data_IF_882017461709
#
_entry.id   IF_882017461709
#
_cell.length_a   1.000
_cell.length_b   1.000
_cell.length_c   1.000
_cell.angle_alpha   90.00
_cell.angle_beta   90.00
_cell.angle_gamma   90.00
#
_symmetry.space_group_name_H-M   'P 1'
#
loop_
_entity.id
_entity.type
_entity.pdbx_description
1 polymer ?
#
# COMPACT_ATOMS: atom_id res chain seq x y z
N UNK A 1 1.92 -1.20 -7.08
CA UNK A 1 0.07 -1.24 -6.86
C UNK A 1 -0.74 -0.72 -7.85
N UNK A 2 -1.43 -0.89 -8.24
CA UNK A 2 -2.42 -0.75 -9.37
C UNK A 2 -3.56 -0.16 -8.60
N UNK A 3 -4.36 0.53 -8.56
CA UNK A 3 -5.70 1.47 -8.58
C UNK A 3 -7.04 -0.01 -9.08
N UNK A 4 -6.80 -0.87 -9.23
CA UNK A 4 -7.96 -2.06 -9.10
C UNK A 4 -8.60 -2.30 -8.05
N UNK A 5 -9.82 -1.64 -7.99
CA UNK A 5 -10.75 -2.09 -7.05
C UNK A 5 -11.14 -3.15 -6.94
N UNK A 6 -11.57 -4.08 -7.87
CA UNK A 6 -11.95 -5.35 -7.95
C UNK A 6 -10.93 -6.08 -7.29
N UNK A 7 -9.65 -5.85 -7.33
CA UNK A 7 -8.91 -6.84 -6.81
C UNK A 7 -8.77 -6.64 -5.31
N UNK A 8 -8.88 -5.14 -4.79
CA UNK A 8 -8.64 -4.55 -3.37
C UNK A 8 -9.84 -5.17 -2.92
N UNK A 9 -11.36 -5.01 -3.44
CA UNK A 9 -12.42 -5.83 -3.04
C UNK A 9 -12.55 -7.28 -2.72
N UNK A 10 -11.86 -8.36 -3.90
CA UNK A 10 -11.59 -9.50 -3.60
C UNK A 10 -10.51 -9.76 -2.65
N UNK A 11 -9.00 -9.45 -2.49
CA UNK A 11 -9.07 -9.58 -1.04
C UNK A 11 -9.46 -8.98 0.18
N UNK A 12 -10.25 -8.01 0.41
CA UNK A 12 -10.86 -7.91 1.17
C UNK A 12 -11.89 -9.02 1.81
N UNK A 13 -12.60 -9.28 0.88
CA UNK A 13 -13.45 -10.47 1.04
C UNK A 13 -13.34 -11.76 1.05
N UNK A 14 -11.98 -12.00 0.90
CA UNK A 14 -11.34 -13.12 1.17
C UNK A 14 -10.96 -13.52 2.77
N UNK A 15 -11.03 -12.21 3.52
CA UNK A 15 -10.55 -12.18 5.22
C UNK A 15 -11.89 -12.39 6.11
N UNK A 16 -13.22 -11.57 5.10
CA UNK A 16 -13.67 -11.29 5.95
C UNK A 16 -15.50 -12.13 5.44
N UNK A 17 -15.77 -13.76 5.55
CA UNK A 17 -16.74 -14.00 5.13
C UNK A 17 -17.69 -14.27 5.58
N UNK A 18 -17.27 -14.44 7.02
CA UNK A 18 -18.46 -14.26 8.45
C UNK A 18 -18.77 -13.40 8.39
N UNK A 19 -20.33 -13.57 8.77
CA UNK A 19 -21.20 -12.38 8.33
C UNK A 19 -21.34 -11.84 9.88
N UNK A 20 -21.03 -12.64 11.35
CA UNK A 20 -20.54 -11.85 12.23
C UNK A 20 -19.22 -10.78 12.22
N UNK A 21 -18.20 -11.44 11.65
CA UNK A 21 -16.64 -10.74 11.82
C UNK A 21 -17.35 -9.41 10.64
N UNK A 22 -17.99 -9.52 9.56
CA UNK A 22 -18.22 -8.57 8.84
C UNK A 22 -19.49 -7.44 9.33
N UNK A 23 -20.30 -7.55 9.80
CA UNK A 23 -20.91 -7.17 11.07
C UNK A 23 -19.90 -6.16 12.20
N UNK A 24 -19.53 -6.84 12.93
CA UNK A 24 -18.40 -6.25 13.58
C UNK A 24 -17.11 -5.16 12.67
N UNK A 25 -16.69 -5.47 11.97
CA UNK A 25 -16.26 -4.17 11.06
C UNK A 25 -16.70 -3.36 10.54
N UNK A 26 -18.04 -3.74 10.14
CA UNK A 26 -19.10 -2.10 9.35
C UNK A 26 -19.07 -1.21 10.66
N UNK A 27 -19.50 -1.92 12.10
CA UNK A 27 -19.64 -1.02 12.97
C UNK A 27 -17.96 -0.08 13.48
N UNK A 28 -16.93 -0.94 13.78
CA UNK A 28 -15.66 -0.42 14.47
C UNK A 28 -15.03 0.38 13.65
N UNK A 29 -15.15 -0.13 12.05
CA UNK A 29 -14.21 0.69 11.11
C UNK A 29 -14.47 2.14 11.09
N UNK A 30 -15.55 2.53 11.40
CA UNK A 30 -16.18 3.92 10.83
C UNK A 30 -15.99 4.52 12.30
N UNK A 31 -15.99 3.61 13.34
CA UNK A 31 -15.52 4.34 14.89
C UNK A 31 -13.84 4.47 14.69
N UNK A 32 -13.09 3.57 14.45
CA UNK A 32 -11.66 3.56 14.37
C UNK A 32 -11.49 4.52 13.37
N UNK A 33 -11.80 5.37 12.48
CA UNK A 33 -11.90 6.26 11.42
C UNK A 33 -11.83 7.61 11.76
N UNK A 34 -12.92 7.40 12.67
CA UNK A 34 -13.68 9.03 13.61
C UNK A 34 -12.60 9.11 14.21
N UNK A 35 -12.49 8.36 15.35
CA UNK A 35 -11.47 8.29 16.62
C UNK A 35 -10.41 9.00 16.17
N UNK A 36 -9.47 7.99 15.20
CA UNK A 36 -7.84 8.42 14.30
C UNK A 36 -8.07 9.38 14.16
N UNK A 37 -8.95 10.41 13.09
CA UNK A 37 -8.91 11.68 12.95
C UNK A 37 -9.26 12.83 14.24
N UNK A 38 -9.92 12.40 15.05
CA UNK A 38 -9.89 12.94 16.33
C UNK A 38 -8.39 13.23 16.95
N UNK A 39 -7.53 12.00 17.31
CA UNK A 39 -6.56 12.04 18.10
C UNK A 39 -5.29 12.54 17.11
N UNK A 40 -5.27 12.75 15.97
CA UNK A 40 -4.83 13.70 15.18
C UNK A 40 -4.95 15.01 15.34
N UNK A 41 -6.45 15.30 15.49
CA UNK A 41 -6.76 16.76 15.61
C UNK A 41 -5.99 17.40 16.78
N UNK A 42 -5.52 16.84 17.36
CA UNK A 42 -4.43 17.36 18.51
C UNK A 42 -3.17 17.70 18.19
N UNK A 43 -2.66 17.80 17.09
CA UNK A 43 -1.57 18.09 16.10
C UNK A 43 -1.71 19.16 15.08
N UNK A 44 -1.06 20.40 15.51
CA UNK A 44 -1.57 21.90 14.93
C UNK A 44 -2.76 22.78 15.60
N UNK A 45 -3.15 23.43 14.71
CA UNK A 45 -3.14 23.82 13.26
C UNK A 45 -1.39 24.36 12.62
N UNK A 46 -1.27 23.46 11.56
CA UNK A 46 0.28 23.99 11.05
C UNK A 46 0.69 25.56 10.76
N UNK A 47 -0.87 25.92 9.62
CA UNK A 47 -0.77 27.39 9.25
C UNK A 47 -2.09 28.01 9.63
N UNK A 48 -2.09 29.17 9.04
CA UNK A 48 -3.47 29.76 9.25
C UNK A 48 -4.10 30.03 7.91
N UNK A 49 -5.21 29.56 7.59
CA UNK A 49 -6.34 30.02 6.10
C UNK A 49 -6.88 31.61 6.26
N UNK A 50 -6.22 32.12 5.01
CA UNK A 50 -7.63 33.41 4.62
C UNK A 50 -8.68 33.08 4.83
N UNK A 51 -9.28 34.00 5.52
CA UNK A 51 -10.85 34.07 4.79
C UNK A 51 -11.21 33.70 4.68
N UNK A 52 -11.48 33.63 3.16
CA UNK A 52 -12.19 33.00 2.43
C UNK A 52 -11.99 31.48 2.23
N UNK A 53 -11.20 30.89 2.68
CA UNK A 53 -10.41 29.80 2.74
C UNK A 53 -11.07 28.33 3.75
N UNK A 54 -11.50 29.47 5.07
CA UNK A 54 -11.74 28.99 6.20
C UNK A 54 -13.08 27.91 6.33
N UNK A 55 -13.17 26.80 6.65
CA UNK A 55 -14.23 26.45 6.59
C UNK A 55 -14.62 25.49 8.14
N UNK A 56 -15.42 26.21 8.34
CA UNK A 56 -15.81 26.15 10.11
C UNK A 56 -15.45 24.66 10.51
N UNK A 57 -14.48 24.80 11.92
CA UNK A 57 -13.97 23.52 12.57
C UNK A 57 -12.64 22.44 11.37
N UNK A 58 -12.94 22.96 10.46
CA UNK A 58 -12.08 22.58 9.47
C UNK A 58 -10.38 22.79 9.31
N UNK A 59 -10.23 23.45 10.70
CA UNK A 59 -8.60 23.87 10.55
C UNK A 59 -7.55 22.69 9.85
N UNK A 60 -6.39 23.18 9.12
CA UNK A 60 -5.01 22.39 8.61
C UNK A 60 -4.38 22.14 10.26
N UNK A 61 -5.10 21.31 10.05
CA UNK A 61 -4.79 20.27 11.47
C UNK A 61 -3.61 18.72 11.18
N UNK A 62 -3.50 17.86 11.97
CA UNK A 62 -2.95 16.52 10.88
C UNK A 62 -4.45 15.50 10.85
N UNK A 63 -5.41 15.90 12.23
CA UNK A 63 -6.96 15.06 11.29
C UNK A 63 -7.20 15.52 10.29
N UNK A 64 -7.51 16.91 10.08
CA UNK A 64 -7.94 17.44 8.79
C UNK A 64 -6.96 16.94 7.40
N UNK A 65 -5.48 16.67 7.88
CA UNK A 65 -4.53 16.53 6.41
C UNK A 65 -4.97 15.31 6.47
N UNK A 66 -5.26 14.03 7.17
CA UNK A 66 -5.50 12.76 7.19
C UNK A 66 -7.10 12.51 6.63
N UNK A 67 -7.80 13.60 6.98
CA UNK A 67 -9.51 13.38 6.39
C UNK A 67 -8.95 13.55 4.76
N UNK A 68 -8.08 14.29 4.05
CA UNK A 68 -8.21 14.63 2.54
C UNK A 68 -7.64 13.72 2.41
N UNK A 69 -6.41 12.97 3.16
CA UNK A 69 -5.16 11.87 2.13
C UNK A 69 -6.62 10.71 1.89
N UNK A 70 -7.17 10.56 2.95
CA UNK A 70 -8.11 9.48 2.55
C UNK A 70 -8.72 9.34 1.74
N UNK A 71 -9.83 10.44 1.67
CA UNK A 71 -10.93 11.27 1.07
C UNK A 71 -10.48 11.41 0.02
N UNK A 72 -9.20 11.92 -0.57
CA UNK A 72 -8.70 11.64 -2.03
C UNK A 72 -8.11 10.32 -2.10
N UNK A 73 -7.78 9.41 -1.37
CA UNK A 73 -7.43 8.06 -1.68
C UNK A 73 -8.69 7.73 -2.31
N UNK A 74 -9.90 7.48 -2.02
CA UNK A 74 -11.47 6.77 -2.16
C UNK A 74 -11.90 7.54 -3.32
N UNK A 75 -11.91 8.75 -3.64
CA UNK A 75 -12.08 9.52 -5.20
C UNK A 75 -11.47 8.80 -5.72
N UNK A 76 -9.97 8.49 -5.82
CA UNK A 76 -9.16 8.22 -6.69
C UNK A 76 -9.62 6.54 -7.31
N UNK A 77 -9.67 5.85 -6.30
CA UNK A 77 -10.52 4.33 -6.58
C UNK A 77 -11.71 4.06 -7.24
N UNK A 78 -12.72 4.99 -6.77
CA UNK A 78 -13.81 4.90 -6.68
C UNK A 78 -14.55 6.53 -6.89
N UNK A 79 -14.63 7.07 -7.51
CA UNK A 79 -14.90 8.49 -7.95
C UNK A 79 -16.52 8.65 -7.32
N UNK A 80 -17.56 7.80 -6.98
CA UNK A 80 -19.08 8.43 -6.99
C UNK A 80 -19.10 7.91 -5.35
N UNK A 81 -18.80 6.61 -4.83
CA UNK A 81 -18.98 5.94 -3.65
C UNK A 81 -17.58 6.92 -2.75
N UNK A 82 -16.46 6.74 -3.35
CA UNK A 82 -15.45 7.03 -2.86
C UNK A 82 -15.45 8.92 -2.63
N UNK A 83 -16.43 9.47 -3.79
CA UNK A 83 -16.87 10.97 -3.67
C UNK A 83 -17.28 11.22 -2.18
N UNK A 84 -18.44 10.24 -1.78
CA UNK A 84 -19.67 10.39 -1.14
C UNK A 84 -18.62 10.39 0.42
N UNK A 85 -17.86 9.02 0.69
CA UNK A 85 -16.87 8.94 1.47
C UNK A 85 -15.56 9.90 2.04
N UNK A 86 -15.16 10.64 0.95
CA UNK A 86 -14.08 11.73 0.77
C UNK A 86 -15.13 12.93 1.77
N UNK A 87 -16.11 13.01 1.35
CA UNK A 87 -17.45 14.24 2.07
C UNK A 87 -17.32 13.98 3.57
N UNK A 88 -17.78 12.35 3.87
CA UNK A 88 -17.62 11.67 5.11
C UNK A 88 -16.59 11.94 5.98
N UNK A 89 -15.28 11.46 5.55
CA UNK A 89 -13.94 11.83 5.76
C UNK A 89 -14.45 13.01 6.25
N UNK A 90 -13.88 14.46 5.59
CA UNK A 90 -14.17 15.67 5.78
C UNK A 90 -15.25 16.31 6.89
N UNK A 91 -16.57 15.56 6.82
CA UNK A 91 -17.28 15.71 7.58
C UNK A 91 -17.04 15.31 9.21
N UNK A 92 -16.23 14.26 9.16
CA UNK A 92 -15.84 13.21 10.17
C UNK A 92 -14.79 13.99 11.19
N UNK A 93 -13.86 14.61 10.72
CA UNK A 93 -12.22 15.70 10.78
C UNK A 93 -13.27 17.13 11.26
N UNK A 94 -14.05 17.56 10.81
CA UNK A 94 -15.39 19.01 11.42
C UNK A 94 -15.63 18.37 12.26
N UNK A 95 -16.57 17.39 12.35
CA UNK A 95 -17.66 17.25 13.87
C UNK A 95 -16.30 16.71 15.06
N UNK A 96 -15.44 15.91 14.93
CA UNK A 96 -14.61 15.54 15.87
C UNK A 96 -13.81 16.89 16.46
N UNK A 97 -13.46 17.94 15.59
CA UNK A 97 -12.76 19.37 15.95
C UNK A 97 -14.21 20.01 16.80
N UNK A 98 -15.24 19.95 15.98
CA UNK A 98 -16.10 20.71 17.08
C UNK A 98 -16.37 20.42 18.23
N UNK A 99 -16.32 18.90 18.41
CA UNK A 99 -16.70 17.92 19.57
C UNK A 99 -15.68 18.13 20.67
N UNK A 100 -14.42 18.52 20.35
CA UNK A 100 -13.12 18.91 20.86
C UNK A 100 -12.96 19.95 21.66
N UNK A 101 -13.33 21.25 20.65
CA UNK A 101 -13.06 22.45 21.24
C UNK A 101 -14.50 22.84 22.36
N UNK A 102 -15.82 21.92 22.67
CA UNK A 102 -16.42 21.80 23.45
C UNK A 102 -15.84 20.93 24.81
N UNK A 103 -15.05 19.89 25.01
CA UNK A 103 -14.37 19.52 25.82
C UNK A 103 -13.11 18.66 25.28
N UNK A 104 -11.94 18.79 25.42
CA UNK A 104 -10.59 18.82 24.80
C UNK A 104 -10.11 17.27 25.28
N UNK A 105 -10.57 17.20 26.52
CA UNK A 105 -10.37 16.22 27.81
C UNK A 105 -11.12 14.90 27.41
N UNK A 106 -12.68 14.88 27.95
CA UNK A 106 -13.43 14.07 26.80
C UNK A 106 -13.75 13.72 26.18
N UNK A 107 -13.40 14.42 25.14
CA UNK A 107 -13.31 13.64 24.00
C UNK A 107 -12.02 12.63 23.17
N UNK A 108 -11.20 13.35 24.17
CA UNK A 108 -9.95 12.28 23.59
C UNK A 108 -10.06 11.11 24.22
N UNK A 109 -10.26 11.42 25.61
CA UNK A 109 -10.96 9.67 26.17
C UNK A 109 -11.49 9.30 25.61
N UNK A 110 -12.53 9.92 25.51
CA UNK A 110 -13.95 8.69 24.23
C UNK A 110 -12.90 8.27 23.37
N UNK A 111 -12.26 9.47 22.36
CA UNK A 111 -12.19 9.03 20.76
C UNK A 111 -11.06 7.76 21.17
N UNK A 112 -9.57 7.46 21.95
CA UNK A 112 -9.36 6.95 22.22
C UNK A 112 -9.87 5.47 22.74
N UNK A 113 -10.53 5.56 24.17
CA UNK A 113 -11.43 4.27 24.75
C UNK A 113 -12.06 3.75 23.22
N UNK A 114 -12.87 4.44 22.44
CA UNK A 114 -13.41 3.80 21.03
C UNK A 114 -12.86 2.81 20.56
N UNK A 115 -11.23 3.50 20.16
CA UNK A 115 -10.22 3.04 19.23
C UNK A 115 -9.80 2.38 19.83
N UNK A 116 -9.50 1.75 20.75
CA UNK A 116 -8.90 0.19 21.37
C UNK A 116 -10.05 -0.45 21.35
N UNK A 117 -11.32 -0.61 21.64
CA UNK A 117 -12.63 -1.32 22.02
C UNK A 117 -13.15 -2.07 20.65
N UNK A 118 -13.12 -1.06 19.74
CA UNK A 118 -13.33 -1.44 18.17
C UNK A 118 -12.19 -1.84 17.65
N UNK A 119 -10.64 -2.26 18.30
CA UNK A 119 -9.41 -2.92 17.92
C UNK A 119 -9.69 -4.18 18.15
N UNK A 120 -9.75 -4.50 19.47
CA UNK A 120 -10.08 -5.55 20.34
C UNK A 120 -11.46 -6.08 19.57
N UNK A 121 -12.83 -5.50 19.63
CA UNK A 121 -13.82 -6.55 18.44
C UNK A 121 -13.25 -6.57 17.14
N UNK A 122 -12.41 -6.23 16.49
CA UNK A 122 -12.10 -6.50 15.02
C UNK A 122 -10.73 -7.78 15.29
N UNK A 123 -10.05 -8.10 16.28
CA UNK A 123 -9.01 -8.87 16.78
C UNK A 123 -9.76 -10.01 16.85
N UNK A 124 -11.36 -9.43 18.17
CA UNK A 124 -11.79 -11.15 18.02
C UNK A 124 -12.92 -11.45 17.18
N UNK A 125 -13.15 -10.65 15.93
CA UNK A 125 -13.65 -11.28 14.73
C UNK A 125 -13.04 -12.05 14.02
N UNK A 126 -11.65 -11.86 13.81
CA UNK A 126 -10.76 -12.68 12.81
C UNK A 126 -10.25 -13.86 13.81
N UNK A 127 -10.43 -13.81 15.10
CA UNK A 127 -9.93 -15.12 16.06
C UNK A 127 -10.90 -16.06 16.43
N UNK A 128 -12.08 -15.60 16.30
CA UNK A 128 -13.17 -16.93 16.62
C UNK A 128 -13.74 -16.82 15.53
N UNK A 129 -14.14 -16.10 14.82
CA UNK A 129 -15.12 -16.34 13.81
C UNK A 129 -14.94 -16.68 12.31
N UNK A 130 -13.33 -16.03 11.90
CA UNK A 130 -12.72 -16.40 10.78
C UNK A 130 -11.75 -17.10 11.28
N UNK A 131 -11.18 -17.85 11.96
CA UNK A 131 -9.94 -18.53 12.52
C UNK A 131 -8.78 -18.42 11.49
N UNK A 132 -8.55 -16.91 11.28
CA UNK A 132 -7.62 -16.59 10.51
C UNK A 132 -6.70 -15.61 10.71
N UNK A 133 -5.30 -15.11 11.17
CA UNK A 133 -5.12 -14.17 11.17
C UNK A 133 -5.48 -12.69 10.86
N UNK A 134 -5.85 -12.02 11.05
CA UNK A 134 -5.86 -10.18 10.46
C UNK A 134 -5.27 -9.89 9.12
N UNK A 135 -5.89 -9.64 8.13
CA UNK A 135 -5.50 -9.22 7.25
C UNK A 135 -4.12 -8.16 7.16
N UNK A 136 -3.78 -6.90 8.50
CA UNK A 136 -3.30 -6.19 8.97
C UNK A 136 -1.88 -6.72 8.75
N UNK A 137 -1.29 -8.36 9.10
CA UNK A 137 -0.22 -9.09 8.93
C UNK A 137 0.15 -9.64 7.66
N UNK A 138 -0.83 -9.57 7.19
CA UNK A 138 -0.33 -9.80 5.12
C UNK A 138 -0.15 -8.73 4.53
N UNK A 139 -0.58 -7.29 4.82
CA UNK A 139 -0.68 -6.15 3.55
C UNK A 139 -1.33 -4.73 4.66
N UNK A 140 -0.84 -4.44 5.82
CA UNK A 140 -0.44 -3.49 6.37
C UNK A 140 -1.12 -1.92 5.73
N UNK A 141 -0.80 -1.47 4.26
CA UNK A 141 -1.69 -0.37 3.97
C UNK A 141 -2.98 -0.50 3.18
N UNK A 142 -3.47 -2.07 2.99
CA UNK A 142 -4.58 -2.13 2.38
C UNK A 142 -5.37 -2.49 3.60
N UNK A 143 -5.38 -3.07 4.74
CA UNK A 143 -5.80 -3.14 5.86
C UNK A 143 -6.02 -1.73 6.73
N UNK A 144 -5.39 -0.63 6.83
CA UNK A 144 -5.57 0.46 7.36
C UNK A 144 -6.10 1.55 6.13
N UNK A 145 -5.66 1.61 4.98
CA UNK A 145 -6.18 2.60 4.43
C UNK A 145 -7.17 2.49 3.48
N UNK A 146 -7.85 0.93 3.09
CA UNK A 146 -9.36 0.63 2.15
C UNK A 146 -9.80 0.38 3.15
N UNK A 147 -9.92 -0.29 4.35
CA UNK A 147 -10.96 -1.07 4.93
C UNK A 147 -12.26 0.10 5.22
N UNK A 148 -12.25 1.22 5.23
CA UNK A 148 -13.19 2.42 5.32
C UNK A 148 -14.58 1.86 4.02
N UNK A 149 -13.50 2.07 2.85
CA UNK A 149 -13.79 2.18 1.63
C UNK A 149 -14.32 1.02 1.78
N UNK A 150 -14.25 -0.36 1.88
CA UNK A 150 -14.61 -1.57 1.43
C UNK A 150 -16.25 -1.69 2.92
N UNK A 151 -16.03 -1.26 4.08
CA UNK A 151 -17.66 -1.33 4.61
C UNK A 151 -18.43 -0.35 3.57
N UNK A 152 -17.99 1.18 3.49
CA UNK A 152 -19.08 2.20 2.56
C UNK A 152 -19.35 1.17 1.49
N UNK A 153 -18.56 0.51 0.69
CA UNK A 153 -19.00 -0.31 -0.71
C UNK A 153 -19.86 -1.30 -0.40
N UNK A 154 -19.83 -2.23 0.74
CA UNK A 154 -20.66 -3.18 1.39
C UNK A 154 -21.91 -2.78 2.07
N UNK A 155 -22.03 -1.53 2.67
CA UNK A 155 -23.44 -1.13 2.98
C UNK A 155 -23.99 -0.27 1.43
N UNK A 156 -23.57 0.48 0.33
CA UNK A 156 -24.20 0.31 -0.84
C UNK A 156 -24.30 -0.81 -1.41
N UNK A 157 -23.17 -2.13 -1.30
CA UNK A 157 -23.82 -3.24 -2.37
C UNK A 157 -25.68 -3.33 -1.67
N UNK A 158 -25.73 -3.28 -0.56
CA UNK A 158 -26.77 -3.98 0.18
C UNK A 158 -28.28 -3.24 -0.56
N UNK A 159 -27.75 -1.50 -0.59
CA UNK A 159 -29.18 -1.20 -1.35
C UNK A 159 -28.77 -0.52 -3.32
N UNK A 160 -28.26 -1.77 -3.52
CA UNK A 160 -27.92 -2.33 -4.80
C UNK A 160 -26.91 -1.21 -5.76
N UNK A 161 -26.07 -0.94 -5.32
CA UNK A 161 -25.20 0.20 -5.88
C UNK A 161 -24.24 -0.95 -6.20
N UNK A 162 -23.91 -1.38 -7.92
CA UNK A 162 -23.07 -1.64 -8.81
C UNK A 162 -23.44 -3.30 -8.68
N UNK A 163 -24.44 -3.62 -8.93
CA UNK A 163 -24.64 -5.23 -8.52
C UNK A 163 -23.48 -5.88 -9.57
N UNK A 164 -23.74 -5.80 -10.73
CA UNK A 164 -22.49 -6.59 -11.55
C UNK A 164 -20.84 -6.49 -11.12
N UNK A 165 -20.87 -5.63 -10.45
CA UNK A 165 -19.11 -5.63 -9.53
C UNK A 165 -19.10 -6.80 -8.46
N UNK A 166 -20.57 -6.20 -7.74
CA UNK A 166 -20.34 -6.91 -6.73
C UNK A 166 -20.75 -8.54 -6.87
N UNK A 167 -21.31 -9.03 -8.06
CA UNK A 167 -21.42 -10.33 -8.46
C UNK A 167 -19.97 -11.00 -8.94
N UNK A 168 -18.82 -10.07 -9.94
CA UNK A 168 -17.77 -10.65 -9.69
C UNK A 168 -16.71 -10.76 -8.78
N UNK A 169 -16.91 -9.52 -7.93
CA UNK A 169 -15.72 -9.61 -6.63
C UNK A 169 -16.60 -11.18 -5.92
N UNK A 170 -17.57 -11.09 -5.60
CA UNK A 170 -18.71 -12.30 -4.51
C UNK A 170 -17.70 -13.72 -5.46
N UNK A 171 -17.45 -14.17 -6.52
CA UNK A 171 -17.13 -15.33 -7.45
C UNK A 171 -15.59 -15.01 -7.42
N UNK A 172 -15.12 -13.73 -7.46
CA UNK A 172 -13.96 -14.05 -7.01
C UNK A 172 -12.78 -14.19 -5.72
N UNK A 173 -14.21 -13.66 -4.83
CA UNK A 173 -13.81 -13.67 -2.93
C UNK A 173 -14.24 -15.61 -3.24
N UNK A 174 -15.37 -16.19 -3.55
CA UNK A 174 -15.23 -17.80 -3.14
C UNK A 174 -13.97 -18.56 -3.98
N UNK A 175 -13.53 -17.78 -5.33
CA UNK A 175 -12.18 -19.02 -5.60
C UNK A 175 -11.30 -18.60 -4.65
N UNK A 176 -11.09 -17.60 -3.61
CA UNK A 176 -9.86 -17.48 -3.19
C UNK A 176 -10.12 -17.97 -2.16
N UNK A 177 -11.36 -18.09 -1.87
CA UNK A 177 -11.69 -18.93 0.03
C UNK A 177 -11.19 -20.45 -0.59
N UNK A 178 -11.89 -20.61 -1.66
CA UNK A 178 -11.64 -22.06 -1.78
C UNK A 178 -10.22 -22.31 -2.03
N UNK A 179 -9.12 -21.77 -3.00
CA UNK A 179 -7.59 -21.93 -2.87
C UNK A 179 -7.01 -21.94 -1.46
N UNK A 180 -7.52 -21.25 -0.52
CA UNK A 180 -7.17 -20.95 0.99
C UNK A 180 -7.47 -22.40 1.96
N UNK A 181 -8.70 -23.29 1.92
CA UNK A 181 -9.03 -24.15 2.15
C UNK A 181 -8.10 -25.50 1.51
N UNK A 182 -8.22 -25.61 0.36
CA UNK A 182 -7.61 -26.74 -0.38
C UNK A 182 -5.96 -26.28 0.41
N UNK A 183 -5.56 -25.33 -0.12
CA UNK A 183 -4.27 -24.94 0.93
C UNK A 183 -3.79 -25.22 2.52
N UNK A 184 -4.91 -25.41 2.94
CA UNK A 184 -5.29 -25.50 4.73
C UNK A 184 -5.34 -27.23 4.91
N UNK A 185 -5.80 -28.14 3.85
CA UNK A 185 -6.30 -29.15 4.01
C UNK A 185 -4.91 -29.75 3.29
N UNK A 186 -4.19 -29.44 2.14
CA UNK A 186 -2.91 -30.08 1.84
C UNK A 186 -2.12 -30.15 3.29
N UNK A 187 -1.49 -29.19 3.76
CA UNK A 187 -1.09 -28.90 4.76
C UNK A 187 -1.05 -29.78 6.15
N UNK A 188 -2.48 -29.77 6.39
CA UNK A 188 -3.12 -31.08 7.15
C UNK A 188 -2.84 -32.36 6.95
N UNK A 189 -2.97 -32.36 5.53
CA UNK A 189 -2.80 -33.81 4.59
C UNK A 189 -1.15 -34.13 4.78
N UNK A 190 -0.91 -33.53 4.85
CA UNK A 190 1.06 -33.62 4.72
C UNK A 190 1.51 -33.33 6.27
N UNK A 191 0.46 -33.27 7.04
CA UNK A 191 0.83 -33.15 8.60
C UNK A 191 0.56 -34.62 8.87
N UNK A 192 -0.57 -35.18 8.64
CA UNK A 192 -1.24 -36.51 8.40
C UNK A 192 -0.18 -37.33 8.05
N UNK A 193 -0.01 -37.27 6.95
CA UNK A 193 1.59 -38.60 6.00
C UNK A 193 2.54 -38.67 7.16
N UNK A 194 3.17 -37.30 7.72
CA UNK A 194 3.98 -37.22 8.43
C UNK A 194 4.06 -37.80 9.45
N UNK A 195 2.93 -37.93 10.26
CA UNK A 195 2.34 -38.65 11.55
C UNK A 195 2.35 -39.54 11.09
N UNK A 196 1.68 -40.52 10.16
CA UNK A 196 1.24 -42.01 9.65
C UNK A 196 2.80 -42.74 9.19
N UNK A 197 3.94 -41.69 8.66
CA UNK A 197 5.19 -42.31 8.53
C UNK A 197 5.88 -42.25 9.56
N UNK A 198 5.55 -41.56 10.34
CA UNK A 198 6.48 -41.42 11.95
C UNK A 198 5.57 -42.96 12.34
N UNK A 199 4.51 -43.58 12.14
CA UNK A 199 3.75 -44.32 13.40
C UNK A 199 3.84 -46.23 12.52
N UNK A 200 4.09 -46.06 11.29
CA UNK A 200 4.09 -47.07 10.18
C UNK A 200 5.80 -47.17 10.41
N UNK A 201 6.71 -46.70 10.98
CA UNK A 201 7.61 -47.27 11.64
C UNK A 201 7.98 -47.74 13.33
N UNK A 202 6.64 -47.31 13.34
CA UNK A 202 6.58 -48.09 15.07
C UNK A 202 5.47 -49.19 15.20
N UNK A 203 4.96 -50.31 14.61
CA UNK A 203 4.11 -51.22 14.65
C UNK A 203 3.68 -52.17 15.42
N UNK A 204 4.77 -52.39 16.49
CA UNK A 204 4.54 -53.55 17.38
C UNK A 204 3.91 -52.92 18.81
N UNK A 205 3.54 -51.58 18.59
CA UNK A 205 3.44 -51.43 20.28
C UNK A 205 2.27 -51.92 21.62
N UNK A 206 1.29 -51.57 21.00
CA UNK A 206 -0.04 -52.82 21.55
C UNK A 206 -1.07 -53.49 21.37
N UNK A 207 -0.86 -54.69 21.68
CA UNK A 207 -1.45 -55.98 21.22
C UNK A 207 -3.63 -56.15 21.40
N UNK A 208 -4.33 -56.53 20.93
CA UNK A 208 -5.68 -56.28 21.41
C UNK A 208 -6.21 -56.66 22.72
N UNK A 209 -5.12 -57.45 23.59
CA UNK A 209 -5.41 -57.14 25.15
C UNK A 209 -5.41 -55.94 25.93
N UNK A 210 -4.74 -54.92 25.27
CA UNK A 210 -4.63 -53.98 25.69
C UNK A 210 -5.55 -52.65 25.67
N UNK A 211 -6.63 -52.95 25.44
CA UNK A 211 -7.58 -52.19 25.54
C UNK A 211 -8.43 -52.31 27.04
N UNK A 212 -8.76 -53.44 27.65
CA UNK A 212 -9.28 -53.22 29.01
C UNK A 212 -7.63 -52.41 30.07
N UNK A 213 -6.74 -52.47 29.88
CA UNK A 213 -5.61 -51.86 30.48
C UNK A 213 -5.99 -50.14 30.17
N UNK A 214 -5.90 -50.04 28.79
CA UNK A 214 -6.38 -48.38 28.77
C UNK A 214 -7.18 -47.66 29.43
N UNK A 215 -8.42 -48.89 29.43
CA UNK A 215 -9.50 -48.45 30.09
C UNK A 215 -9.38 -47.89 31.83
N UNK A 216 -8.49 -49.04 32.34
CA UNK A 216 -8.39 -48.92 33.54
C UNK A 216 -7.33 -47.45 34.05
N UNK A 217 -6.09 -47.75 32.76
CA UNK A 217 -5.05 -47.04 33.38
C UNK A 217 -5.06 -45.34 32.57
N UNK A 218 -5.68 -45.12 31.37
CA UNK A 218 -5.87 -43.90 31.06
C UNK A 218 -7.55 -43.16 31.87
N UNK A 219 -8.17 -43.90 31.35
CA UNK A 219 -9.87 -43.03 31.27
C UNK A 219 -10.27 -43.43 32.37
N UNK A 220 -10.23 -43.71 33.94
CA UNK A 220 -10.41 -44.41 35.09
C UNK A 220 -10.09 -42.57 35.52
N UNK A 221 -10.91 -42.75 37.07
CA UNK A 221 -10.60 -40.95 37.23
C UNK A 221 -9.67 -41.25 38.32
N UNK A 222 -9.27 -42.83 38.55
CA UNK A 222 -8.18 -43.00 39.68
C UNK A 222 -6.70 -43.49 38.60
N UNK A 223 -6.59 -43.02 37.58
CA UNK A 223 -5.89 -43.72 36.33
C UNK A 223 -4.47 -42.88 36.83
N UNK A 224 -3.24 -43.51 36.60
CA UNK A 224 -1.96 -42.93 36.94
C UNK A 224 -2.21 -41.83 35.75
N UNK A 225 -2.49 -41.67 34.89
CA UNK A 225 -2.59 -40.27 34.13
C UNK A 225 -3.46 -39.36 34.28
N UNK A 226 -4.22 -39.38 35.62
CA UNK A 226 -4.78 -38.47 36.09
C UNK A 226 -4.04 -37.62 37.67
N UNK A 227 -3.42 -39.09 37.91
CA UNK A 227 -2.89 -38.81 39.41
C UNK A 227 -1.05 -37.76 38.23
N UNK A 228 -0.57 -38.11 36.98
CA UNK A 228 0.55 -37.49 36.23
C UNK A 228 -0.20 -35.87 36.30
N UNK A 229 -1.23 -35.94 35.53
CA UNK A 229 -1.63 -34.51 35.27
C UNK A 229 -2.17 -33.73 36.56
N UNK A 230 -2.43 -34.26 38.03
CA UNK A 230 -2.47 -33.26 38.96
C UNK A 230 -0.62 -33.06 39.34
N UNK A 231 -0.05 -34.28 39.47
CA UNK A 231 1.42 -33.67 39.71
C UNK A 231 2.04 -32.89 38.40
N UNK A 232 1.66 -32.82 37.12
CA UNK A 232 1.90 -32.09 36.32
C UNK A 232 1.35 -30.59 36.84
N UNK A 233 0.05 -30.62 36.84
CA UNK A 233 -0.33 -29.03 37.44
C UNK A 233 0.73 -28.87 38.58
N UNK A 234 0.62 -29.45 39.55
CA UNK A 234 1.24 -29.05 41.03
C UNK A 234 2.90 -28.50 39.98
N UNK A 235 3.35 -29.22 39.58
CA UNK A 235 4.58 -29.16 39.12
C UNK A 235 4.69 -27.53 38.39
N UNK A 236 3.61 -27.09 37.56
CA UNK A 236 3.49 -26.05 36.97
C UNK A 236 2.97 -25.32 37.93
N UNK A 237 2.41 -25.44 39.13
CA UNK A 237 2.52 -24.14 40.41
C UNK A 237 3.88 -24.15 41.22
N UNK A 238 4.66 -25.41 40.97
CA UNK A 238 6.00 -25.01 41.69
C UNK A 238 7.02 -24.24 40.77
N UNK A 239 6.82 -24.31 39.38
CA UNK A 239 7.91 -23.72 38.14
C UNK A 239 7.12 -22.10 37.71
N UNK A 240 5.58 -22.16 38.05
CA UNK A 240 5.47 -20.45 38.27
C UNK A 240 6.16 -19.46 38.69
N UNK A 241 6.22 -19.39 40.02
CA UNK A 241 7.51 -18.53 40.68
C UNK A 241 8.86 -18.32 40.22
N UNK A 242 9.38 -19.81 39.51
CA UNK A 242 10.69 -19.46 38.92
C UNK A 242 10.59 -19.16 37.39
N UNK A 243 9.28 -18.80 36.93
CA UNK A 243 8.72 -18.50 35.82
C UNK A 243 8.48 -16.87 35.97
N UNK A 244 7.66 -16.55 36.72
CA UNK A 244 7.81 -15.24 36.74
C UNK A 244 9.20 -14.28 37.40
N UNK A 245 9.93 -15.17 38.34
CA UNK A 245 11.06 -14.55 38.67
C UNK A 245 11.86 -14.23 37.04
N UNK A 246 11.86 -15.12 35.94
CA UNK A 246 12.59 -15.18 35.22
C UNK A 246 11.90 -14.20 34.19
N UNK A 247 11.21 -13.75 34.57
CA UNK A 247 10.15 -12.24 33.84
C UNK A 247 10.72 -11.30 34.31
N UNK A 248 10.91 -11.02 36.15
CA UNK A 248 11.30 -10.56 36.86
C UNK A 248 12.45 -9.83 36.29
N UNK A 249 13.34 -11.00 36.35
CA UNK A 249 14.86 -10.90 35.59
C UNK A 249 14.94 -10.38 34.34
N UNK A 250 14.44 -10.69 33.09
CA UNK A 250 14.13 -10.50 31.85
C UNK A 250 13.96 -8.98 32.36
N UNK A 251 12.84 -8.22 32.61
CA UNK A 251 12.10 -7.03 33.11
C UNK A 251 13.22 -6.33 33.69
N UNK A 252 13.84 -6.54 34.69
CA UNK A 252 15.21 -5.87 35.54
C UNK A 252 16.30 -5.97 34.23
N UNK A 253 16.40 -7.05 33.75
CA UNK A 253 17.86 -7.00 32.71
C UNK A 253 16.98 -5.67 31.30
N UNK A 254 16.44 -5.60 30.79
CA UNK A 254 15.29 -4.59 29.90
C UNK A 254 15.90 -3.30 30.57
N UNK A 255 15.53 -2.94 32.23
CA UNK A 255 15.00 -1.95 32.61
C UNK A 255 17.38 -1.62 33.03
N UNK A 256 18.16 -2.21 33.42
CA UNK A 256 19.10 -2.44 33.51
C UNK A 256 19.95 -2.41 32.24
N UNK A 257 19.80 -2.51 31.27
CA UNK A 257 20.38 -2.39 29.50
C UNK A 257 19.15 -1.28 28.84
N UNK A 258 19.65 0.10 29.68
CA UNK A 258 18.68 0.99 28.83
C UNK A 258 19.20 1.50 27.40
N UNK A 259 20.39 0.79 27.27
CA UNK A 259 20.83 1.53 26.01
C UNK A 259 20.09 0.15 24.95
N UNK A 260 20.04 -1.13 25.23
CA UNK A 260 19.66 -1.91 24.32
C UNK A 260 18.45 -1.82 23.84
N UNK A 261 17.36 -1.01 24.78
CA UNK A 261 15.86 -1.03 24.81
C UNK A 261 16.02 -0.17 24.03
N UNK A 262 16.85 0.98 24.34
CA UNK A 262 17.10 2.27 23.50
C UNK A 262 17.45 1.59 21.91
N UNK A 263 18.40 1.31 21.51
CA UNK A 263 18.83 0.75 20.48
C UNK A 263 17.44 0.03 19.61
N UNK A 264 16.62 -0.69 20.19
CA UNK A 264 15.54 -1.23 19.89
C UNK A 264 14.67 -0.76 19.46
N UNK A 265 14.61 0.26 20.44
CA UNK A 265 13.37 1.41 20.20
C UNK A 265 13.71 2.26 18.80
N UNK A 266 14.87 2.63 18.81
CA UNK A 266 15.69 3.65 17.38
C UNK A 266 15.60 2.74 16.30
N UNK A 267 15.74 1.36 16.58
CA UNK A 267 15.73 0.20 15.22
C UNK A 267 13.81 0.35 14.55
N UNK A 268 13.40 0.24 15.42
CA UNK A 268 11.66 0.28 15.29
C UNK A 268 11.09 1.60 15.05
N UNK A 269 11.77 3.01 14.89
CA UNK A 269 11.53 4.17 15.28
C UNK A 269 12.34 4.22 13.89
N UNK A 270 13.51 4.04 13.15
CA UNK A 270 14.17 4.11 12.18
C UNK A 270 13.09 3.27 10.81
N UNK A 271 12.28 1.88 11.37
CA UNK A 271 11.51 1.48 10.27
C UNK A 271 10.63 2.10 10.17
N UNK A 272 9.75 2.85 11.11
CA UNK A 272 8.37 4.00 11.41
C UNK A 272 9.13 4.87 10.32
N UNK A 273 9.82 5.65 10.55
CA UNK A 273 10.68 6.42 9.33
C UNK A 273 10.58 6.28 8.11
N UNK A 274 11.35 5.45 7.67
CA UNK A 274 11.60 5.04 6.46
C UNK A 274 10.02 4.21 5.82
N UNK A 275 9.23 3.75 6.50
CA UNK A 275 7.92 3.81 5.77
C UNK A 275 6.69 4.81 6.17
N UNK A 276 7.06 5.73 6.97
CA UNK A 276 6.60 7.10 6.26
C UNK A 276 7.17 8.02 5.28
N UNK A 277 8.81 7.61 5.53
CA UNK A 277 9.31 8.61 3.70
C UNK A 277 8.93 7.68 2.52
N UNK A 278 8.32 6.71 2.53
CA UNK A 278 7.65 5.97 1.88
C UNK A 278 6.69 6.23 1.00
N UNK A 279 6.07 6.61 2.16
CA UNK A 279 4.42 6.72 2.32
C UNK A 279 4.34 8.17 1.62
N UNK A 280 5.44 9.06 1.93
CA UNK A 280 5.49 10.64 1.67
C UNK A 280 5.66 10.50 0.45
N UNK A 281 6.66 10.08 -0.16
CA UNK A 281 7.37 9.72 -1.54
C UNK A 281 5.81 9.32 -2.38
N UNK A 282 5.35 8.03 -2.26
CA UNK A 282 4.31 7.78 -3.03
C UNK A 282 3.14 8.93 -2.98
N UNK A 283 2.93 9.31 -2.03
CA UNK A 283 2.37 10.53 -1.97
C UNK A 283 2.51 12.36 -2.11
N UNK A 284 3.51 12.57 -2.86
CA UNK A 284 4.24 13.45 -3.81
C UNK A 284 4.53 13.24 -4.92
N UNK A 285 5.01 11.81 -5.32
CA UNK A 285 4.58 11.64 -6.41
C UNK A 285 3.21 11.33 -7.44
N UNK A 286 2.31 11.31 -6.50
CA UNK A 286 0.89 11.25 -6.72
C UNK A 286 0.52 12.71 -6.84
N UNK A 287 0.59 14.07 -6.30
CA UNK A 287 0.21 14.92 -6.03
C UNK A 287 0.85 15.81 -7.05
N UNK A 288 2.30 15.42 -7.57
CA UNK A 288 3.04 15.99 -8.57
C UNK A 288 2.60 15.60 -10.08
N UNK A 289 2.23 14.54 -9.96
CA UNK A 289 1.18 14.07 -11.58
C UNK A 289 -0.50 14.49 -11.16
N UNK A 290 -0.31 14.80 -10.32
CA UNK A 290 -1.45 15.33 -10.27
C UNK A 290 -2.03 16.88 -10.74
N UNK A 291 -1.16 17.43 -10.02
CA UNK A 291 -0.98 19.34 -10.78
C UNK A 291 -0.52 19.00 -11.99
N UNK A 292 0.60 18.44 -12.56
CA UNK A 292 0.66 18.32 -13.81
C UNK A 292 -0.39 17.97 -14.91
N UNK A 293 -0.92 17.16 -14.41
CA UNK A 293 -2.66 16.98 -15.25
C UNK A 293 -3.83 18.26 -14.73
N UNK A 294 -3.54 18.84 -14.31
CA UNK A 294 -4.75 20.15 -13.96
C UNK A 294 -3.72 20.98 -14.42
N UNK A 295 -2.70 21.07 -14.77
CA UNK A 295 -2.20 22.21 -15.70
C UNK A 295 -2.26 22.06 -16.76
N UNK A 296 -2.01 20.92 -17.34
CA UNK A 296 -2.13 20.53 -18.71
C UNK A 296 -3.65 20.87 -19.26
N UNK A 297 -4.69 20.09 -18.16
CA UNK A 297 -6.11 20.61 -18.49
C UNK A 297 -6.36 22.30 -18.47
N UNK A 298 -6.10 22.83 -17.86
CA UNK A 298 -5.91 24.43 -17.51
C UNK A 298 -5.16 24.91 -18.93
N UNK A 299 -4.31 24.58 -19.20
CA UNK A 299 -3.98 24.98 -20.79
C UNK A 299 -4.36 24.62 -21.81
N UNK A 300 -5.63 23.60 -21.89
CA UNK A 300 -6.19 23.53 -22.46
C UNK A 300 -7.49 23.99 -22.45
N UNK A 301 -7.99 24.22 -21.18
CA UNK A 301 -9.17 25.10 -21.54
C UNK A 301 -9.46 26.20 -21.49
N UNK A 302 -7.67 27.30 -21.26
CA UNK A 302 -7.10 28.57 -21.96
C UNK A 302 -7.45 28.57 -23.35
N UNK A 303 -6.74 27.48 -24.34
CA UNK A 303 -6.70 27.63 -25.67
C UNK A 303 -8.06 27.49 -26.10
N UNK A 304 -8.76 26.71 -25.82
CA UNK A 304 -10.28 26.30 -26.26
C UNK A 304 -10.97 27.62 -25.68
N UNK A 305 -10.71 28.58 -24.68
CA UNK A 305 -11.23 30.02 -24.59
C UNK A 305 -10.57 31.06 -25.46
N UNK A 306 -9.78 30.94 -25.69
CA UNK A 306 -9.14 31.69 -27.17
C UNK A 306 -9.31 31.61 -28.03
N UNK A 307 -9.58 30.25 -28.68
CA UNK A 307 -10.06 29.52 -29.72
C UNK A 307 -11.87 30.62 -30.09
N UNK A 308 -12.37 30.01 -28.75
CA UNK A 308 -13.68 30.47 -28.72
C UNK A 308 -13.76 32.36 -28.86
N UNK A 309 -12.99 32.69 -28.02
CA UNK A 309 -12.96 34.35 -28.26
C UNK A 309 -12.92 35.12 -29.80
N UNK A 310 -11.75 34.23 -30.37
CA UNK A 310 -11.42 35.15 -31.30
C UNK A 310 -11.74 34.17 -32.54
N UNK A 311 -12.57 33.19 -32.44
CA UNK A 311 -13.43 32.34 -33.27
C UNK A 311 -12.34 31.59 -34.19
N UNK A 312 -12.90 30.50 -34.51
CA UNK A 312 -12.38 28.71 -34.99
C UNK A 312 -11.11 29.21 -36.45
N UNK A 313 -12.14 30.21 -37.53
CA UNK A 313 -10.94 30.55 -38.57
C UNK A 313 -9.76 30.84 -38.36
N UNK A 314 -9.41 32.63 -37.59
CA UNK A 314 -8.57 33.11 -37.49
C UNK A 314 -7.84 32.11 -36.27
N UNK A 315 -8.18 31.59 -35.66
CA UNK A 315 -7.21 30.67 -34.85
C UNK A 315 -6.72 29.26 -35.30
N UNK A 316 -7.26 29.12 -36.53
CA UNK A 316 -6.80 27.97 -37.28
C UNK A 316 -5.92 28.27 -38.59
N UNK A 317 -6.03 29.98 -38.71
CA UNK A 317 -4.97 30.41 -39.38
C UNK A 317 -3.68 30.32 -39.02
N UNK A 318 -3.66 31.22 -37.45
CA UNK A 318 -2.25 31.43 -36.66
C UNK A 318 -1.75 29.87 -36.26
N UNK A 319 -2.79 28.77 -36.16
CA UNK A 319 -1.62 27.48 -36.01
C UNK A 319 -1.16 27.12 -36.95
N UNK A 320 -1.80 27.08 -38.58
CA UNK A 320 -1.22 26.80 -39.72
C UNK A 320 -0.01 27.89 -39.76
N UNK A 321 0.10 28.64 -39.56
CA UNK A 321 1.36 30.13 -39.66
C UNK A 321 2.23 29.36 -38.44
N UNK A 322 1.99 28.78 -37.10
CA UNK A 322 2.71 28.55 -36.42
C UNK A 322 3.30 27.28 -36.83
N UNK A 323 2.67 26.48 -37.39
CA UNK A 323 3.16 24.49 -37.86
C UNK A 323 3.76 24.86 -39.08
N UNK A 324 3.73 25.87 -40.16
CA UNK A 324 4.55 26.31 -40.83
C UNK A 324 6.10 26.65 -40.32
N UNK A 325 5.79 27.52 -38.99
CA UNK A 325 7.04 28.19 -38.80
C UNK A 325 7.98 27.19 -38.26
N UNK A 326 7.24 26.20 -37.25
CA UNK A 326 7.75 24.92 -36.61
C UNK A 326 8.72 24.07 -37.46
N UNK A 327 7.85 23.85 -38.67
CA UNK A 327 8.19 22.74 -40.12
C UNK A 327 9.87 23.46 -40.76
N UNK A 328 9.51 24.99 -40.26
CA UNK A 328 11.07 25.18 -41.25
C UNK A 328 12.18 25.04 -39.93
N UNK A 329 11.64 25.54 -38.57
CA UNK A 329 13.13 24.98 -37.69
C UNK A 329 13.35 23.26 -37.48
N UNK A 330 12.55 22.63 -38.02
CA UNK A 330 12.41 21.28 -37.84
C UNK A 330 13.69 21.02 -38.81
N UNK A 331 12.98 21.40 -40.13
CA UNK A 331 13.89 21.11 -41.40
C UNK A 331 15.57 21.44 -41.66
N UNK A 332 15.37 22.62 -40.71
CA UNK A 332 16.99 22.75 -40.51
C UNK A 332 17.73 22.13 -39.58
N UNK A 333 16.66 21.80 -38.35
CA UNK A 333 17.60 20.76 -37.52
C UNK A 333 17.91 19.15 -38.55
N UNK A 334 17.49 18.68 -38.78
CA UNK A 334 17.38 17.76 -39.74
C UNK A 334 18.29 18.01 -40.52
N UNK A 335 18.66 19.15 -41.42
CA UNK A 335 19.63 19.26 -42.06
C UNK A 335 20.94 19.66 -41.59
N UNK A 336 20.93 19.76 -40.39
CA UNK A 336 22.19 19.90 -39.71
C UNK A 336 22.69 18.23 -39.28
N UNK A 337 21.87 17.71 -38.81
CA UNK A 337 21.57 16.20 -38.42
C UNK A 337 22.10 15.52 -39.32
N UNK A 338 21.87 15.85 -40.86
CA UNK A 338 22.06 14.91 -41.66
C UNK A 338 23.44 15.12 -42.59
N UNK A 339 23.65 16.24 -42.33
CA UNK A 339 25.34 16.86 -42.84
C UNK A 339 26.34 16.55 -41.70
N UNK A 340 26.12 16.51 -40.90
CA UNK A 340 26.86 15.76 -39.47
C UNK A 340 26.97 13.75 -39.72
N UNK A 341 25.72 13.37 -40.17
CA UNK A 341 25.44 11.93 -40.58
C UNK A 341 26.60 11.75 -41.86
N UNK A 342 26.78 12.77 -42.33
CA UNK A 342 27.32 12.27 -44.02
C UNK A 342 28.72 12.53 -43.40
N UNK A 343 29.07 13.54 -42.56
CA UNK A 343 30.76 14.21 -42.32
C UNK A 343 31.39 12.85 -41.54
N UNK A 344 30.68 12.00 -40.91
CA UNK A 344 30.76 11.07 -39.64
C UNK A 344 31.25 9.80 -40.34
N UNK A 345 29.90 9.25 -41.54
CA UNK A 345 30.40 8.35 -42.41
C UNK A 345 31.39 8.57 -43.25
N UNK A 346 32.11 9.56 -43.89
CA UNK A 346 32.93 10.24 -44.73
C UNK A 346 34.16 9.89 -43.99
N UNK A 347 34.62 10.35 -43.14
CA UNK A 347 35.78 9.92 -41.87
C UNK A 347 35.77 8.48 -41.72
N UNK A 348 34.97 7.58 -41.62
CA UNK A 348 34.51 6.16 -41.18
C UNK A 348 35.21 5.57 -42.67
N UNK A 349 34.96 6.11 -43.90
CA UNK A 349 35.31 5.66 -45.23
C UNK A 349 36.62 6.15 -45.35
N UNK A 350 36.84 7.15 -45.14
CA UNK A 350 38.52 7.77 -45.14
C UNK A 350 39.56 6.89 -44.47
N UNK A 351 39.37 5.93 -42.94
CA UNK A 351 40.17 5.48 -42.15
C UNK A 351 40.50 4.08 -42.59
N UNK A 352 39.45 3.32 -43.29
CA UNK A 352 38.99 2.60 -44.39
C UNK A 352 40.03 2.01 -45.20
N UNK A 353 40.41 3.68 -46.09
CA UNK A 353 40.95 3.49 -47.05
C UNK A 353 42.35 3.92 -47.04
N UNK A 354 42.95 4.52 -46.30
CA UNK A 354 44.42 5.02 -45.90
C UNK A 354 44.95 3.30 -45.10
N UNK A 355 44.17 2.62 -44.34
CA UNK A 355 45.07 1.30 -43.71
C UNK A 355 45.40 0.07 -45.36
N UNK A 356 44.98 0.26 -46.61
CA UNK A 356 45.41 -0.52 -47.68
C UNK A 356 45.90 -0.70 -48.85
N UNK A 357 47.13 0.79 -49.09
CA UNK A 357 47.27 1.10 -50.33
C UNK A 357 48.50 1.30 -49.80
N UNK A 358 50.10 0.22 -49.62
CA UNK A 358 51.17 0.49 -49.62
C UNK A 358 51.13 0.93 -51.40
N UNK A 359 52.52 1.97 -51.08
CA UNK A 359 53.39 2.19 -52.80
C UNK A 359 53.76 1.65 -53.10
N UNK A 360 54.13 1.06 -53.97
CA UNK A 360 55.13 0.24 -55.17
C UNK A 360 54.65 1.07 -56.57
N UNK A 361 55.83 1.33 -56.80
CA UNK A 361 56.34 1.50 -58.24
C UNK A 361 55.11 2.31 -59.72
N UNK A 362 55.78 3.58 -60.32
CA UNK A 362 57.06 3.63 -60.94
C UNK A 362 56.33 4.62 -62.12
N UNK A 363 56.81 5.97 -62.87
CA UNK A 363 56.92 6.31 -63.79
C UNK A 363 56.46 8.10 -63.86
N UNK A 364 57.36 8.83 -63.96
CA UNK A 364 57.66 9.62 -64.75
C UNK A 364 57.27 10.34 -66.22
N UNK A 365 57.14 11.04 -66.69
CA UNK A 365 57.65 12.10 -67.32
C UNK A 365 56.77 13.53 -68.24
N UNK A 366 57.39 14.52 -68.06
CA UNK A 366 57.54 15.73 -68.45
C UNK A 366 56.60 17.10 -67.78
N UNK A 367 56.73 17.96 -67.41
CA UNK A 367 57.39 18.88 -68.45
C UNK A 367 56.93 20.50 -68.31
N UNK A 368 57.53 21.32 -67.97
CA UNK A 368 57.51 23.12 -68.45
C UNK A 368 56.27 23.59 -67.66
N UNK A 369 56.81 24.75 -67.10
CA UNK A 369 56.44 26.05 -67.75
C UNK A 369 55.70 27.42 -66.51
N UNK A 370 56.75 27.91 -65.64
CA UNK A 370 56.04 29.01 -65.13
C UNK A 370 55.01 29.65 -64.37
N UNK A 371 56.03 30.33 -63.23
CA UNK A 371 55.51 31.66 -63.13
C UNK A 371 53.99 31.99 -62.64
N UNK A 372 54.12 32.64 -61.11
CA UNK A 372 53.55 33.79 -60.47
C UNK A 372 53.17 33.74 -59.08
N UNK A 373 54.23 35.08 -58.46
CA UNK A 373 53.64 34.89 -57.05
C UNK A 373 52.70 36.06 -56.99
N UNK A 374 52.03 36.17 -55.83
CA UNK A 374 50.84 36.74 -55.45
C UNK A 374 50.38 36.92 -53.98
N UNK A 375 51.63 36.42 -52.71
CA UNK A 375 50.67 37.19 -51.59
C UNK A 375 50.04 38.55 -51.18
N UNK A 376 48.97 39.05 -50.76
CA UNK A 376 48.49 39.72 -50.15
C UNK A 376 47.38 39.14 -49.43
#
# INVERSE_FOLDING_TARGET
>A
MTLDLERQLTFYGAYHHNQVNVIIHMVCVPLILFSFFEILSNYGPFFTLPPWLQVPYLEPNLGAFAAMMWGGLYLLLEPVAGGILALICLGAAAGTNYLRLQDVAGTNQIAIAVHIVCWIGQFVGHGKFEGRAPALLDNLFQAIFLAPLFVWLELLFIVGYRPELKKRVDKAVEIEIAKFREQKAKKAEKAQQWKLQSSLTAPHLLPPETLPTLQTYLLAPSSPLHTIRRQATALTAQLLPFLTTALDHFTAFLADSPNLVAGAAILVLAVLILQVLSLVRRIMLFWTRLAFRLLWWAGVALLASVVWQRGVGRSAADAVAVALQVGGWVAGWVQVWWREYERAQAEGQGQGRQGRQGPGQQGRVGGDGGGGAGWR
#
